data_IF_376698308273
#
_entry.id   IF_376698308273
#
_cell.length_a   1.000
_cell.length_b   1.000
_cell.length_c   1.000
_cell.angle_alpha   90.00
_cell.angle_beta   90.00
_cell.angle_gamma   90.00
#
_symmetry.space_group_name_H-M   'P 1'
#
loop_
_entity.id
_entity.type
_entity.pdbx_description
1 polymer ?
#
# COMPACT_ATOMS: atom_id res chain seq x y z
N UNK A 1 -7.93 11.53 -6.80
CA UNK A 1 -7.90 10.87 -5.39
C UNK A 1 -8.20 9.99 -4.87
N UNK A 2 -7.74 8.90 -4.43
CA UNK A 2 -7.65 7.60 -3.74
C UNK A 2 -8.45 7.78 -2.66
N UNK A 3 -9.43 7.71 -2.21
CA UNK A 3 -10.33 7.85 -1.07
C UNK A 3 -10.37 6.17 -0.42
N UNK A 4 -10.03 5.97 0.61
CA UNK A 4 -10.48 4.83 1.13
C UNK A 4 -11.78 4.85 1.81
N UNK A 5 -12.68 4.80 1.17
CA UNK A 5 -13.69 4.58 1.75
C UNK A 5 -14.85 3.73 1.41
N UNK A 6 -15.58 2.50 2.17
CA UNK A 6 -16.80 2.02 1.98
C UNK A 6 -18.03 2.66 1.81
N UNK A 7 -18.07 3.90 1.81
CA UNK A 7 -18.90 4.56 1.22
C UNK A 7 -18.92 5.76 0.56
N UNK A 8 -18.02 5.46 -0.16
CA UNK A 8 -18.13 6.95 -1.75
C UNK A 8 -19.46 6.12 -2.25
N UNK A 9 -20.72 7.21 -2.58
CA UNK A 9 -20.98 7.09 -3.73
C UNK A 9 -20.84 6.02 -4.87
N UNK A 10 -19.80 6.72 -5.15
CA UNK A 10 -19.32 5.93 -6.47
C UNK A 10 -17.64 5.29 -6.31
N UNK A 11 -17.24 4.36 -5.36
CA UNK A 11 -15.88 4.16 -4.99
C UNK A 11 -14.62 3.83 -6.51
N UNK A 12 -14.17 4.47 -6.62
CA UNK A 12 -12.81 4.35 -7.25
C UNK A 12 -12.36 2.77 -7.84
N UNK A 13 -12.50 2.22 -6.41
CA UNK A 13 -11.86 1.20 -5.98
C UNK A 13 -12.91 0.18 -5.02
N UNK A 14 -12.68 -0.78 -4.92
CA UNK A 14 -13.12 -1.98 -4.36
C UNK A 14 -11.90 -2.86 -3.32
N UNK A 15 -11.34 -2.15 -2.42
CA UNK A 15 -10.44 -3.30 -1.33
C UNK A 15 -11.15 -4.37 -0.49
N UNK A 16 -10.72 -5.41 -1.02
CA UNK A 16 -11.27 -6.80 -0.59
C UNK A 16 -9.53 -7.77 0.58
N UNK A 17 -10.00 -7.37 1.71
CA UNK A 17 -8.76 -8.27 2.89
C UNK A 17 -9.50 -9.58 3.33
N UNK A 18 -8.15 -10.43 3.53
CA UNK A 18 -8.97 -12.26 3.78
C UNK A 18 -7.93 -12.19 4.96
N UNK A 19 -8.50 -13.03 5.91
CA UNK A 19 -7.79 -13.27 7.34
C UNK A 19 -8.07 -14.45 7.03
N UNK A 20 -6.70 -15.35 7.12
CA UNK A 20 -6.63 -16.82 7.66
C UNK A 20 -6.39 -17.64 6.64
N UNK A 21 -6.90 -17.78 5.25
CA UNK A 21 -6.40 -18.95 4.45
C UNK A 21 -5.52 -18.85 3.61
N UNK A 22 -4.42 -19.71 3.73
CA UNK A 22 -3.67 -19.67 2.71
C UNK A 22 -3.84 -19.58 1.15
N UNK A 23 -4.97 -20.20 0.70
CA UNK A 23 -5.66 -20.09 -0.66
C UNK A 23 -6.15 -19.21 -1.10
N UNK A 24 -5.76 -17.74 -0.44
CA UNK A 24 -6.26 -16.67 -1.31
C UNK A 24 -5.66 -15.37 -0.95
N UNK A 25 -5.13 -14.44 -1.92
CA UNK A 25 -4.56 -13.69 -1.75
C UNK A 25 -5.22 -12.53 -0.60
N UNK A 26 -4.00 -12.03 0.40
CA UNK A 26 -4.66 -11.61 1.67
C UNK A 26 -5.39 -9.95 1.34
N UNK A 27 -4.89 -9.69 0.49
CA UNK A 27 -5.39 -8.25 -0.21
C UNK A 27 -5.90 -7.98 -1.46
N UNK A 28 -7.23 -7.92 -1.82
CA UNK A 28 -7.29 -7.43 -3.32
C UNK A 28 -8.16 -6.36 -3.70
N UNK A 29 -7.28 -5.83 -4.99
CA UNK A 29 -8.33 -4.83 -5.46
C UNK A 29 -8.82 -5.06 -6.85
N UNK A 30 -10.16 -4.40 -6.35
CA UNK A 30 -11.35 -4.76 -7.49
C UNK A 30 -11.56 -3.07 -8.16
N UNK A 31 -11.76 -2.87 -9.62
CA UNK A 31 -12.18 -1.85 -10.46
C UNK A 31 -13.17 -1.43 -10.14
N UNK A 32 -14.22 -0.19 -9.27
CA UNK A 32 -15.08 -0.15 -9.34
C UNK A 32 -15.39 -0.70 -7.70
N UNK A 33 -16.93 -0.76 -7.71
CA UNK A 33 -17.64 -0.73 -5.83
C UNK A 33 -17.74 -1.87 -5.56
N UNK A 34 -17.31 -3.39 -6.23
CA UNK A 34 -17.59 -4.46 -6.05
C UNK A 34 -16.41 -5.58 -6.50
N UNK A 35 -16.74 -6.62 -5.81
CA UNK A 35 -16.11 -8.00 -6.10
C UNK A 35 -16.11 -8.53 -7.79
N UNK A 36 -17.22 -8.15 -8.51
CA UNK A 36 -17.43 -8.61 -9.53
C UNK A 36 -16.90 -7.99 -10.66
N UNK A 37 -15.87 -6.93 -10.00
CA UNK A 37 -15.54 -5.91 -11.71
C UNK A 37 -14.09 -6.86 -11.78
N UNK A 38 -13.31 -6.69 -12.77
CA UNK A 38 -11.87 -6.36 -13.02
C UNK A 38 -11.01 -6.86 -11.41
N UNK A 39 -10.40 -7.35 -11.59
CA UNK A 39 -9.18 -7.30 -10.33
C UNK A 39 -8.11 -7.05 -10.86
N UNK A 40 -7.33 -5.73 -10.31
CA UNK A 40 -6.46 -5.13 -10.12
C UNK A 40 -5.21 -4.88 -10.28
N UNK A 41 -5.27 -5.74 -8.76
CA UNK A 41 -3.78 -6.34 -8.26
C UNK A 41 -4.29 -7.49 -6.70
N UNK A 42 -3.34 -7.91 -6.83
CA UNK A 42 -3.66 -8.35 -5.27
C UNK A 42 -2.29 -9.06 -4.46
N UNK A 43 -2.44 -8.79 -3.89
CA UNK A 43 -1.79 -8.83 -2.48
C UNK A 43 -1.53 -9.93 -1.64
N UNK A 44 -0.08 -10.93 -1.38
CA UNK A 44 0.08 -11.81 -0.65
C UNK A 44 0.86 -12.16 0.43
N UNK A 45 0.89 -12.55 1.74
CA UNK A 45 1.34 -12.44 2.62
C UNK A 45 2.58 -13.89 2.37
N UNK A 46 4.01 -13.94 2.67
CA UNK A 46 4.51 -15.24 2.46
C UNK A 46 5.46 -15.36 3.41
N UNK A 47 4.92 -16.38 3.88
CA UNK A 47 5.97 -16.90 5.27
C UNK A 47 5.78 -16.10 6.51
N UNK A 48 6.89 -16.95 7.95
CA UNK A 48 6.49 -16.13 8.64
C UNK A 48 7.35 -14.84 9.18
N UNK A 49 8.28 -14.00 7.89
CA UNK A 49 8.62 -13.37 7.68
C UNK A 49 7.50 -11.78 7.50
N UNK A 50 6.59 -12.45 6.66
CA UNK A 50 5.72 -11.73 6.55
C UNK A 50 6.12 -11.01 4.96
N UNK A 51 6.88 -12.15 4.00
CA UNK A 51 7.41 -11.57 3.19
C UNK A 51 6.16 -11.08 1.53
N UNK A 52 5.97 -9.45 1.50
CA UNK A 52 4.94 -9.52 0.48
C UNK A 52 4.82 -9.38 -0.79
N UNK A 53 4.41 -9.96 -1.49
CA UNK A 53 4.25 -10.46 -2.82
C UNK A 53 3.19 -9.35 -3.43
N UNK A 54 3.05 -8.59 -4.73
CA UNK A 54 2.17 -7.90 -5.30
C UNK A 54 2.17 -8.20 -6.54
N UNK A 55 1.09 -9.14 -6.98
CA UNK A 55 0.36 -9.51 -8.46
C UNK A 55 -0.59 -8.12 -9.12
N UNK A 56 0.54 -7.54 -9.65
CA UNK A 56 -0.77 -6.57 -10.95
C UNK A 56 -1.77 -7.71 -11.57
N UNK A 57 -2.82 -7.68 -12.22
CA UNK A 57 -4.03 -7.70 -12.37
C UNK A 57 -3.20 -8.07 -14.08
N UNK A 58 -3.75 -9.04 -15.09
CA UNK A 58 -3.40 -9.46 -16.25
C UNK A 58 -2.78 -7.72 -17.09
N UNK A 59 -1.91 -7.61 -16.68
CA UNK A 59 -1.59 -6.32 -17.81
C UNK A 59 -1.76 -7.29 -19.61
N UNK A 60 -1.56 -5.84 -20.49
CA UNK A 60 -2.18 -6.34 -21.82
C UNK A 60 -1.04 -6.88 -22.41
N UNK A 61 -0.12 -7.53 -21.66
CA UNK A 61 1.62 -7.87 -22.04
C UNK A 61 1.99 -9.11 -21.85
N UNK A 62 1.35 -9.71 -20.87
CA UNK A 62 1.54 -11.15 -20.83
C UNK A 62 1.60 -11.56 -19.24
N UNK A 63 2.48 -12.00 -18.65
CA UNK A 63 2.53 -12.85 -17.60
C UNK A 63 2.07 -11.40 -16.54
N UNK A 64 1.46 -11.35 -14.76
CA UNK A 64 0.75 -10.66 -14.41
C UNK A 64 2.14 -10.27 -13.50
N UNK A 65 2.97 -9.19 -13.70
CA UNK A 65 4.22 -8.12 -13.42
C UNK A 65 4.04 -8.57 -11.37
N UNK A 66 5.10 -9.45 -11.03
CA UNK A 66 4.80 -9.56 -9.35
C UNK A 66 6.23 -9.45 -8.90
N UNK A 67 5.84 -8.49 -7.77
CA UNK A 67 6.37 -7.59 -7.35
C UNK A 67 7.12 -7.88 -6.43
N UNK A 68 7.94 -8.18 -5.89
CA UNK A 68 8.46 -7.91 -3.85
C UNK A 68 8.16 -6.48 -3.46
N UNK A 69 7.50 -6.60 -2.51
CA UNK A 69 8.11 -5.59 -1.24
C UNK A 69 9.03 -5.60 -0.39
N UNK A 70 10.14 -5.55 -0.24
CA UNK A 70 10.91 -6.14 0.84
C UNK A 70 11.36 -4.85 1.93
N UNK A 71 11.29 -5.21 3.16
CA UNK A 71 11.84 -4.34 4.28
C UNK A 71 13.33 -4.32 4.42
N UNK A 72 14.12 -3.20 4.03
CA UNK A 72 15.23 -3.46 4.90
C UNK A 72 15.39 -2.67 5.39
N UNK A 73 16.45 -3.06 6.90
CA UNK A 73 16.75 -2.14 7.72
C UNK A 73 16.69 -3.11 9.25
N UNK A 74 16.97 -2.79 10.03
CA UNK A 74 17.55 -2.75 11.67
C UNK A 74 16.47 -2.41 12.70
N UNK A 75 16.82 -0.59 12.19
CA UNK A 75 16.12 0.36 13.16
C UNK A 75 14.66 1.05 12.48
N UNK A 76 15.09 0.86 10.75
CA UNK A 76 14.08 1.79 10.27
C UNK A 76 13.37 0.42 9.19
N UNK A 77 11.88 0.64 9.17
CA UNK A 77 11.64 -0.61 8.26
C UNK A 77 11.05 0.46 6.69
N UNK A 78 12.38 -0.11 6.03
CA UNK A 78 12.12 0.76 4.59
C UNK A 78 11.23 -0.11 3.31
N UNK A 79 10.23 0.14 3.02
CA UNK A 79 9.62 -0.48 2.60
C UNK A 79 9.41 -0.15 0.79
N UNK A 80 9.84 -1.04 -0.28
CA UNK A 80 10.58 -0.72 -1.48
C UNK A 80 9.88 -1.67 -2.30
N UNK A 81 9.78 -1.22 -3.61
CA UNK A 81 9.33 -1.72 -4.92
C UNK A 81 10.01 -1.55 -6.18
N UNK A 82 10.13 -2.25 -6.97
CA UNK A 82 10.30 -2.23 -8.27
C UNK A 82 9.30 -2.25 -9.40
N UNK A 83 9.52 -1.20 -10.76
CA UNK A 83 8.10 -2.10 -11.79
C UNK A 83 8.77 -1.37 -12.86
N UNK A 84 8.98 -2.69 -14.26
CA UNK A 84 8.96 -1.89 -15.30
C UNK A 84 8.30 -1.17 -15.71
N UNK A 85 8.59 0.36 -16.36
CA UNK A 85 7.46 1.22 -16.74
C UNK A 85 7.71 1.58 -18.02
N UNK A 86 6.73 1.38 -18.90
CA UNK A 86 6.74 1.11 -20.60
C UNK A 86 7.10 2.98 -21.10
N UNK A 87 6.80 3.53 -20.18
CA UNK A 87 7.35 5.19 -20.59
C UNK A 87 8.33 5.39 -20.33
N UNK A 88 9.48 5.07 -19.82
CA UNK A 88 11.00 4.83 -19.19
C UNK A 88 11.09 3.86 -20.07
N UNK A 89 10.51 2.75 -20.89
CA UNK A 89 11.63 1.63 -21.29
C UNK A 89 12.63 0.85 -19.97
N UNK A 90 12.38 1.35 -18.85
CA UNK A 90 13.28 0.75 -17.60
C UNK A 90 12.62 0.27 -16.66
N UNK A 91 13.10 -0.41 -15.99
CA UNK A 91 12.71 -0.86 -14.28
C UNK A 91 13.63 0.19 -13.40
N UNK A 92 12.49 0.64 -12.58
CA UNK A 92 13.00 1.54 -11.77
C UNK A 92 12.66 1.27 -10.43
N UNK A 93 13.53 1.39 -9.15
CA UNK A 93 12.62 1.00 -7.75
C UNK A 93 12.22 2.48 -7.06
N UNK A 94 11.22 2.33 -6.48
CA UNK A 94 10.32 3.32 -5.58
C UNK A 94 10.61 2.65 -3.81
N UNK A 95 10.69 3.86 -2.86
CA UNK A 95 10.55 3.11 -1.77
C UNK A 95 9.51 4.40 -1.18
N UNK A 96 8.84 3.76 -0.32
CA UNK A 96 8.00 4.48 0.52
C UNK A 96 8.92 4.87 1.92
N UNK A 97 8.82 6.33 2.38
CA UNK A 97 9.74 6.76 3.34
C UNK A 97 8.49 7.38 4.32
N UNK A 98 9.36 8.12 5.69
CA UNK A 98 8.42 8.45 6.18
C UNK A 98 8.13 9.98 5.99
N UNK A 99 6.99 10.70 5.65
CA UNK A 99 7.27 12.31 5.49
C UNK A 99 7.59 12.60 7.49
N UNK A 100 8.06 13.90 6.64
CA UNK A 100 8.80 14.94 7.63
C UNK A 100 7.74 16.24 7.66
N UNK A 101 7.35 16.69 8.96
CA UNK A 101 6.50 17.25 8.88
C UNK A 101 5.83 18.47 7.54
N UNK A 102 7.15 18.97 6.95
CA UNK A 102 7.17 19.79 6.03
C UNK A 102 5.93 19.04 4.79
N UNK A 103 6.52 18.43 4.77
CA UNK A 103 5.48 17.56 3.31
C UNK A 103 4.28 17.18 3.28
N UNK A 104 4.08 16.96 4.51
CA UNK A 104 2.50 16.45 4.89
C UNK A 104 1.65 17.77 5.44
N UNK A 105 2.07 19.01 5.48
CA UNK A 105 1.59 20.40 5.85
C UNK A 105 0.73 20.91 4.90
N UNK A 106 0.81 20.32 3.67
CA UNK A 106 -0.22 20.80 2.32
C UNK A 106 -1.17 20.18 2.25
N UNK A 107 -1.32 19.18 3.04
CA UNK A 107 -2.08 18.18 3.79
C UNK A 107 -2.83 18.12 4.75
N UNK A 108 -2.93 18.54 5.50
CA UNK A 108 -2.84 19.54 7.21
C UNK A 108 -3.04 18.52 7.93
N UNK A 109 -1.81 17.28 7.78
CA UNK A 109 -1.48 16.43 8.49
C UNK A 109 -0.68 16.10 9.38
N UNK A 110 -0.13 15.44 10.58
CA UNK A 110 0.89 15.37 11.01
C UNK A 110 1.68 14.34 11.09
N UNK A 111 1.57 13.37 10.19
CA UNK A 111 2.17 12.42 9.68
C UNK A 111 1.73 11.73 8.58
N UNK A 112 2.67 10.76 7.83
CA UNK A 112 2.43 10.07 6.54
C UNK A 112 3.48 9.77 6.14
N UNK A 113 3.15 8.81 4.72
CA UNK A 113 4.58 8.64 4.27
C UNK A 113 4.59 8.93 3.15
N UNK A 114 5.69 9.28 2.12
CA UNK A 114 6.11 9.63 0.87
C UNK A 114 5.95 8.79 0.09
N UNK A 115 5.98 8.31 -1.40
CA UNK A 115 6.69 7.31 -2.09
C UNK A 115 8.01 8.14 -3.17
N UNK A 116 9.10 7.77 -3.38
CA UNK A 116 10.17 8.37 -3.70
C UNK A 116 10.84 7.29 -5.05
N UNK A 117 10.47 8.31 -6.28
CA UNK A 117 11.39 7.58 -7.25
C UNK A 117 13.47 7.44 -6.33
N UNK A 118 13.69 6.52 -6.57
CA UNK A 118 15.36 6.02 -6.17
C UNK A 118 16.20 6.94 -6.73
N UNK A 119 16.03 6.98 -8.33
CA UNK A 119 16.78 7.36 -9.01
C UNK A 119 17.32 8.93 -9.32
N UNK A 120 15.95 9.35 -8.88
CA UNK A 120 16.02 11.50 -9.07
C UNK A 120 15.72 11.08 -7.80
N UNK A 121 15.01 10.60 -6.67
CA UNK A 121 14.92 11.40 -5.43
C UNK A 121 13.85 12.36 -5.52
N UNK A 122 13.01 11.87 -6.42
CA UNK A 122 11.40 12.55 -6.59
C UNK A 122 10.29 11.99 -5.86
N UNK A 123 9.38 13.00 -5.25
CA UNK A 123 8.77 12.81 -4.28
C UNK A 123 7.44 12.64 -5.53
N UNK A 124 6.91 11.13 -5.77
CA UNK A 124 5.73 10.80 -6.64
C UNK A 124 4.26 10.73 -5.86
N UNK A 125 4.09 10.29 -4.99
CA UNK A 125 3.23 9.66 -4.09
C UNK A 125 3.39 10.28 -2.80
N UNK A 126 2.25 11.21 -2.44
CA UNK A 126 2.40 11.48 -0.12
C UNK A 126 1.13 10.85 0.17
N UNK A 127 1.04 10.18 1.04
CA UNK A 127 -0.25 9.74 2.22
C UNK A 127 -0.18 10.30 3.12
N UNK A 128 -1.52 11.01 3.60
CA UNK A 128 -1.52 11.49 4.69
C UNK A 128 -2.43 10.48 5.84
N UNK A 129 -1.73 9.96 6.80
CA UNK A 129 -2.65 9.58 8.19
C UNK A 129 -3.92 10.20 8.76
N UNK A 130 -4.91 9.76 8.52
CA UNK A 130 -5.99 10.58 9.10
C UNK A 130 -6.13 10.10 10.50
N UNK A 131 -5.89 10.95 11.58
CA UNK A 131 -6.12 10.54 13.26
C UNK A 131 -7.02 10.49 13.98
N UNK A 132 -8.30 10.93 13.52
CA UNK A 132 -9.47 11.52 14.01
C UNK A 132 -10.87 10.89 13.45
N UNK A 133 -10.47 10.21 12.21
CA UNK A 133 -12.01 9.78 11.35
C UNK A 133 -12.30 8.31 12.12
N UNK A 134 -13.10 7.91 12.45
CA UNK A 134 -13.62 6.56 12.73
C UNK A 134 -13.69 5.42 11.33
N UNK A 135 -13.61 6.55 10.10
CA UNK A 135 -13.97 5.96 8.76
C UNK A 135 -13.05 5.40 7.92
N UNK A 136 -12.20 6.70 7.90
CA UNK A 136 -11.20 6.99 6.74
C UNK A 136 -9.57 6.58 7.29
N UNK A 137 -9.15 5.44 6.91
CA UNK A 137 -7.49 5.23 7.46
C UNK A 137 -6.71 6.41 6.69
N UNK A 138 -6.98 6.85 5.71
CA UNK A 138 -5.90 8.47 5.20
C UNK A 138 -6.15 8.65 4.03
N UNK A 139 -5.86 9.02 3.27
CA UNK A 139 -5.72 10.12 1.47
C UNK A 139 -4.41 9.87 1.30
N UNK A 140 -4.65 9.25 -0.47
CA UNK A 140 -3.69 9.42 -1.25
C UNK A 140 -3.74 10.41 -2.26
N UNK A 141 -2.00 11.23 -2.59
CA UNK A 141 -1.98 11.92 -3.52
C UNK A 141 -1.29 11.87 -4.20
N UNK A 142 -1.20 11.53 -5.86
CA UNK A 142 -0.20 11.49 -6.50
C UNK A 142 0.09 12.80 -7.43
N UNK A 143 1.20 13.44 -7.39
CA UNK A 143 2.05 14.45 -7.64
C UNK A 143 2.38 14.66 -8.93
N UNK A 144 2.97 13.53 -9.24
CA UNK A 144 3.58 13.68 -11.00
C UNK A 144 2.78 12.23 -11.45
N UNK A 145 1.78 11.27 -10.57
CA UNK A 145 2.49 10.34 -11.10
C UNK A 145 1.60 9.81 -12.08
N UNK A 146 0.95 11.20 -12.87
CA UNK A 146 0.17 10.79 -14.07
C UNK A 146 1.14 10.33 -15.60
N UNK A 147 2.55 10.57 -15.13
CA UNK A 147 3.27 10.12 -16.25
C UNK A 147 3.94 8.41 -15.88
N UNK A 148 3.51 7.96 -14.99
CA UNK A 148 4.46 6.63 -14.96
C UNK A 148 3.09 5.94 -15.23
N UNK A 149 2.26 6.21 -15.80
CA UNK A 149 1.16 5.19 -16.12
C UNK A 149 0.25 4.28 -15.01
N UNK A 150 -1.25 4.16 -14.85
CA UNK A 150 -1.93 2.77 -14.59
C UNK A 150 -1.30 2.29 -13.61
N UNK A 151 0.02 0.89 -13.92
CA UNK A 151 0.33 0.08 -13.11
C UNK A 151 0.87 0.44 -11.98
N UNK A 152 1.76 1.96 -12.10
CA UNK A 152 2.53 2.45 -11.49
C UNK A 152 1.35 2.70 -10.21
N UNK A 153 0.05 3.41 -10.64
CA UNK A 153 -0.60 3.77 -9.83
C UNK A 153 -1.43 3.09 -9.11
N UNK A 154 -1.64 1.50 -9.39
CA UNK A 154 -2.22 0.58 -9.23
C UNK A 154 -1.02 -0.33 -7.95
N UNK A 155 0.25 -0.40 -8.69
CA UNK A 155 1.32 -0.69 -7.68
C UNK A 155 1.75 0.26 -6.36
N UNK A 156 1.53 1.78 -6.59
CA UNK A 156 1.74 2.60 -5.33
C UNK A 156 0.55 2.45 -4.46
N UNK A 157 -0.82 1.93 -4.69
CA UNK A 157 -1.79 2.17 -3.73
C UNK A 157 -1.99 0.97 -3.16
N UNK A 158 -1.57 -0.25 -3.72
CA UNK A 158 -1.42 -1.82 -3.41
C UNK A 158 -0.14 -1.45 -2.24
N UNK A 159 0.78 -1.17 -2.93
CA UNK A 159 1.80 -1.22 -1.63
C UNK A 159 1.66 -0.74 -0.46
N UNK A 160 1.08 0.60 -0.58
CA UNK A 160 0.36 1.19 0.39
C UNK A 160 -0.44 0.91 1.63
N UNK A 161 -1.00 0.22 0.39
CA UNK A 161 -2.21 -0.99 1.70
C UNK A 161 -2.08 -2.02 2.41
N UNK A 162 -0.54 -2.86 1.69
CA UNK A 162 -0.25 -3.54 1.98
C UNK A 162 0.55 -3.53 3.93
N UNK A 163 1.42 -1.88 3.33
CA UNK A 163 2.49 -1.54 4.43
C UNK A 163 1.25 -1.42 5.64
N UNK A 164 0.03 -0.52 5.36
CA UNK A 164 -1.01 -0.45 6.26
C UNK A 164 -1.89 -1.96 7.22
N UNK A 165 -2.12 -2.54 6.20
CA UNK A 165 -2.28 -3.69 6.95
C UNK A 165 -1.71 -4.59 7.88
N UNK A 166 0.00 -4.39 7.52
CA UNK A 166 1.14 -4.87 8.10
C UNK A 166 0.97 -4.29 9.91
N UNK A 167 0.92 -3.13 9.29
CA UNK A 167 1.03 -2.00 10.58
C UNK A 167 0.14 -2.55 11.50
N UNK A 168 -1.32 -2.88 11.03
CA UNK A 168 -2.78 -2.87 11.98
C UNK A 168 -2.30 -3.98 12.73
N UNK A 169 -2.18 -5.28 11.82
CA UNK A 169 -1.77 -6.77 12.04
C UNK A 169 -0.28 -6.53 13.57
N UNK A 170 0.10 -5.67 13.22
CA UNK A 170 1.10 -6.16 14.54
C UNK A 170 1.15 -5.09 15.30
N UNK A 171 -0.11 -3.63 15.32
CA UNK A 171 -0.62 -2.78 16.50
C UNK A 171 -1.73 -4.72 17.18
N UNK A 172 -2.25 -4.93 16.54
CA UNK A 172 -3.68 -6.38 16.70
C UNK A 172 -2.79 -7.00 18.16
N UNK A 173 -1.26 -7.24 17.82
CA UNK A 173 -0.48 -8.63 18.30
C UNK A 173 0.13 -8.22 19.30
N UNK A 174 0.38 -6.65 19.18
CA UNK A 174 1.24 -5.90 20.42
C UNK A 174 0.11 -5.94 21.92
N UNK A 175 -1.78 -5.01 21.20
CA UNK A 175 -2.60 -5.48 22.51
C UNK A 175 -2.90 -6.30 22.81
N UNK A 176 -2.89 -7.97 22.15
CA UNK A 176 -3.03 -9.12 22.50
C UNK A 176 -1.94 -9.44 23.66
N UNK A 177 -0.77 -9.05 23.12
CA UNK A 177 0.51 -9.64 24.11
C UNK A 177 0.24 -8.53 25.48
N UNK A 178 -0.06 -7.54 25.52
CA UNK A 178 -0.18 -6.23 26.51
C UNK A 178 -1.50 -7.14 27.92
N UNK A 179 -2.66 -7.56 26.61
CA UNK A 179 -3.41 -8.18 27.19
C UNK A 179 -3.33 -9.47 28.22
N UNK A 180 -2.41 -10.17 27.40
CA UNK A 180 -2.06 -11.52 27.99
C UNK A 180 -0.96 -11.19 29.35
N UNK A 181 0.18 -10.28 29.04
CA UNK A 181 0.90 -9.93 30.23
C UNK A 181 -0.08 -9.56 31.45
N UNK A 182 -1.11 -8.68 31.23
CA UNK A 182 -1.72 -8.08 32.35
C UNK A 182 -2.91 -9.59 33.53
N UNK A 183 -2.89 -10.68 32.70
CA UNK A 183 -4.03 -11.65 33.19
C UNK A 183 -2.84 -12.68 34.03
N UNK A 184 -1.51 -12.33 33.81
CA UNK A 184 -0.42 -13.29 34.26
C UNK A 184 0.31 -12.45 36.10
N UNK A 185 -0.90 -11.16 36.76
CA UNK A 185 -0.73 -11.07 37.91
C UNK A 185 -1.77 -11.14 39.01
#
# INVERSE_FOLDING_TARGET
MLALTTKDPEPFAHVQTYHGFRSKPDITLYQGCNKWYRQLASAQFKGRNGELQITLGSTSYGEAPTEKVECEGFFQVVHHFSLYLDSLLARERFEWRDCRYGEVKAMRHSSGMKLVRVKTDEVIVVYAKVSCAMKKTGKMKFLNGSMLGNDFQIMAAMSLLSILEVEKRNLERRDRERCASLFQL
#
